data_IF_354558597342
#
_entry.id   IF_354558597342
#
_cell.length_a   1.000
_cell.length_b   1.000
_cell.length_c   1.000
_cell.angle_alpha   90.00
_cell.angle_beta   90.00
_cell.angle_gamma   90.00
#
_symmetry.space_group_name_H-M   'P 1'
#
loop_
_entity.id
_entity.type
_entity.pdbx_description
1 polymer ?
#
# COMPACT_ATOMS: atom_id res chain seq x y z
N UNK A 1 -2.00 -2.62 -13.93
CA UNK A 1 -2.85 -2.70 -13.25
C UNK A 1 -3.23 -4.28 -13.04
N UNK A 2 -3.88 -5.17 -13.87
CA UNK A 2 -4.57 -6.62 -13.92
C UNK A 2 -4.14 -7.24 -13.29
N UNK A 3 -2.25 -7.18 -12.62
CA UNK A 3 -2.56 -8.38 -11.78
C UNK A 3 -2.71 -7.81 -10.02
N UNK A 4 -2.11 -6.98 -9.87
CA UNK A 4 -2.88 -6.24 -8.74
C UNK A 4 -4.14 -6.19 -8.16
N UNK A 5 -4.99 -6.12 -9.59
CA UNK A 5 -6.61 -5.98 -9.32
C UNK A 5 -6.65 -7.39 -8.99
N UNK A 6 -6.41 -8.50 -9.13
CA UNK A 6 -6.17 -9.95 -9.56
C UNK A 6 -6.62 -10.15 -7.69
N UNK A 7 -5.81 -9.51 -6.65
CA UNK A 7 -5.56 -9.65 -5.70
C UNK A 7 -6.05 -8.18 -4.43
N UNK A 8 -6.79 -7.45 -5.10
CA UNK A 8 -7.79 -6.69 -4.05
C UNK A 8 -9.05 -6.50 -4.08
N UNK A 9 -9.72 -6.24 -3.03
CA UNK A 9 -11.03 -6.61 -3.09
C UNK A 9 -12.02 -5.80 -4.47
N UNK A 10 -13.06 -6.23 -4.48
CA UNK A 10 -13.72 -5.57 -5.56
C UNK A 10 -14.49 -4.03 -5.01
N UNK A 11 -14.34 -3.75 -3.80
CA UNK A 11 -14.70 -2.53 -3.85
C UNK A 11 -12.99 -1.88 -4.20
N UNK A 12 -11.98 -2.19 -3.75
CA UNK A 12 -10.88 -1.49 -3.81
C UNK A 12 -10.61 -1.05 -4.93
N UNK A 13 -10.61 -2.25 -5.95
CA UNK A 13 -10.28 -2.42 -7.70
C UNK A 13 -11.36 -1.06 -8.05
N UNK A 14 -12.45 -0.74 -7.65
CA UNK A 14 -13.53 0.30 -8.25
C UNK A 14 -12.90 1.45 -7.81
N UNK A 15 -12.31 1.60 -7.14
CA UNK A 15 -11.38 3.08 -6.57
C UNK A 15 -10.58 3.12 -7.49
N UNK A 16 -10.10 2.33 -7.53
CA UNK A 16 -8.41 2.61 -8.83
C UNK A 16 -8.65 2.51 -9.73
N UNK A 17 -9.74 1.42 -10.46
CA UNK A 17 -9.80 1.55 -11.90
C UNK A 17 -10.41 2.89 -12.99
N UNK A 18 -10.37 4.12 -12.05
CA UNK A 18 -10.88 4.92 -13.01
C UNK A 18 -9.66 6.33 -12.61
N UNK A 19 -8.79 6.07 -11.75
CA UNK A 19 -7.57 6.81 -11.45
C UNK A 19 -6.23 6.37 -12.55
N UNK A 20 -5.43 7.63 -12.64
CA UNK A 20 -4.33 7.59 -13.30
C UNK A 20 -3.29 7.23 -12.07
N UNK A 21 -2.25 6.56 -11.87
CA UNK A 21 -1.20 6.33 -10.96
C UNK A 21 0.40 6.59 -11.58
N UNK A 22 1.60 6.93 -11.28
CA UNK A 22 2.30 7.11 -11.70
C UNK A 22 3.02 5.78 -11.51
N UNK A 23 3.13 5.80 -10.04
CA UNK A 23 3.60 4.97 -9.07
C UNK A 23 3.26 3.86 -8.28
N UNK A 24 3.55 2.86 -7.77
CA UNK A 24 2.56 2.04 -6.66
C UNK A 24 4.20 1.52 -5.81
N UNK A 25 3.96 2.00 -4.70
CA UNK A 25 4.88 1.33 -3.81
C UNK A 25 4.36 0.07 -2.53
N UNK A 26 5.11 -1.54 -3.05
CA UNK A 26 4.59 -2.50 -2.01
C UNK A 26 5.33 -2.78 -0.98
N UNK A 27 4.77 -2.79 0.22
CA UNK A 27 5.46 -3.49 1.30
C UNK A 27 4.71 -4.33 1.78
N UNK A 28 5.64 -5.58 2.56
CA UNK A 28 5.36 -6.76 2.84
C UNK A 28 4.96 -6.90 4.14
N UNK A 29 4.31 -6.90 5.50
CA UNK A 29 4.12 -6.81 6.60
C UNK A 29 2.99 -7.54 7.23
N UNK A 30 3.13 -8.23 8.72
CA UNK A 30 1.89 -8.22 9.62
C UNK A 30 0.79 -7.43 9.10
N UNK A 31 -0.28 -8.02 10.19
CA UNK A 31 -1.50 -7.23 10.08
C UNK A 31 -1.97 -6.32 10.63
N UNK A 32 -1.18 -5.97 12.18
CA UNK A 32 -1.17 -4.77 12.48
C UNK A 32 -0.33 -3.86 11.78
N UNK A 33 0.95 -4.00 11.86
CA UNK A 33 1.87 -3.37 10.90
C UNK A 33 1.29 -2.52 9.66
N UNK A 34 0.41 -3.35 8.92
CA UNK A 34 -0.43 -3.12 7.49
C UNK A 34 -1.04 -2.13 7.99
N UNK A 35 -1.82 -1.66 9.04
CA UNK A 35 -2.84 -0.93 9.39
C UNK A 35 -2.20 0.95 9.43
N UNK A 36 -0.90 0.25 10.36
CA UNK A 36 -0.04 1.02 11.26
C UNK A 36 0.83 1.98 9.75
N UNK A 37 1.25 0.94 9.20
CA UNK A 37 2.16 1.88 7.97
C UNK A 37 1.08 2.56 6.98
N UNK A 38 -0.04 1.64 6.41
CA UNK A 38 -0.63 2.47 5.96
C UNK A 38 -1.11 3.99 6.74
N UNK A 39 -1.33 4.04 7.70
CA UNK A 39 -1.56 5.41 8.00
C UNK A 39 -0.55 6.31 8.13
N UNK A 40 0.79 5.75 8.71
CA UNK A 40 2.01 6.57 8.28
C UNK A 40 2.55 6.67 6.57
N UNK A 41 2.17 5.94 5.91
CA UNK A 41 2.36 6.52 4.51
C UNK A 41 1.05 7.61 4.18
N UNK A 42 -0.14 7.82 4.24
CA UNK A 42 -1.00 8.33 4.23
C UNK A 42 -0.69 9.32 4.50
N UNK A 43 -0.28 9.91 5.91
CA UNK A 43 -0.01 11.19 6.67
C UNK A 43 1.14 11.53 5.67
N UNK A 44 2.28 10.64 5.32
CA UNK A 44 3.47 11.32 4.46
C UNK A 44 3.50 12.10 3.01
N UNK A 45 2.49 11.03 2.06
CA UNK A 45 2.35 11.32 0.85
C UNK A 45 1.02 11.54 0.53
N UNK A 46 0.97 12.28 -0.53
CA UNK A 46 -0.53 12.09 -1.47
C UNK A 46 -0.79 11.06 -2.27
N UNK A 47 -1.27 9.84 -1.29
CA UNK A 47 -1.05 8.07 -1.86
C UNK A 47 -2.47 7.97 -1.31
N UNK A 48 -3.00 6.74 -1.77
CA UNK A 48 -4.02 6.03 -1.56
C UNK A 48 -3.38 4.41 -1.24
N UNK A 49 -3.83 4.00 0.27
CA UNK A 49 -3.40 2.72 0.69
C UNK A 49 -4.14 2.10 -0.07
N UNK A 50 -3.96 0.66 -0.13
CA UNK A 50 -5.05 -0.47 -0.27
C UNK A 50 -4.15 -1.96 0.07
N UNK A 51 -4.84 -2.83 0.58
CA UNK A 51 -4.32 -4.08 1.10
C UNK A 51 -4.38 -4.75 -0.11
N UNK A 52 -3.13 -5.84 -0.16
CA UNK A 52 -2.89 -6.87 -1.36
C UNK A 52 -2.96 -8.20 -0.76
N UNK A 53 -4.00 -8.70 -1.20
CA UNK A 53 -4.99 -10.18 -0.70
C UNK A 53 -3.03 -10.64 -0.73
N UNK A 54 -2.64 -12.13 0.43
CA UNK A 54 -1.51 -12.77 -0.15
C UNK A 54 -2.28 -14.30 -0.83
N UNK A 55 -1.29 -14.97 -1.03
CA UNK A 55 -1.37 -16.37 -1.40
C UNK A 55 -1.44 -17.86 0.36
N UNK A 56 -0.95 -17.12 1.07
CA UNK A 56 -0.69 -17.72 2.69
C UNK A 56 -2.19 -17.49 3.36
N UNK A 57 -3.19 -17.97 4.10
CA UNK A 57 -3.51 -17.59 5.19
C UNK A 57 -3.35 -17.28 6.35
N UNK A 58 -2.20 -17.15 6.48
CA UNK A 58 -0.98 -16.83 7.87
C UNK A 58 -0.56 -15.85 7.90
N UNK A 59 -0.88 -14.81 8.52
CA UNK A 59 -0.24 -13.28 9.57
C UNK A 59 0.54 -12.37 8.69
N UNK A 60 0.82 -12.27 7.18
CA UNK A 60 1.45 -11.65 6.32
C UNK A 60 0.76 -11.19 5.16
N UNK A 61 0.48 -9.97 4.74
CA UNK A 61 0.02 -9.45 3.98
C UNK A 61 0.60 -7.95 3.23
N UNK A 62 0.44 -7.51 2.39
CA UNK A 62 0.82 -6.41 1.75
C UNK A 62 0.20 -4.94 1.71
N UNK A 63 0.73 -3.86 1.74
CA UNK A 63 0.33 -2.58 1.64
C UNK A 63 0.48 -2.04 0.35
N UNK A 64 -0.15 -1.72 -0.31
CA UNK A 64 0.55 -1.00 -1.60
C UNK A 64 -0.12 0.53 -1.39
N UNK A 65 0.99 1.62 -1.79
CA UNK A 65 0.43 3.08 -1.62
C UNK A 65 0.60 3.54 -3.43
N UNK A 66 -0.58 3.91 -3.57
CA UNK A 66 -0.98 4.71 -4.97
C UNK A 66 -0.60 5.75 -5.35
N UNK A 67 -0.10 6.58 -6.36
CA UNK A 67 0.27 7.81 -6.27
C UNK A 67 0.99 8.21 -7.53
N UNK A 68 1.55 9.76 -7.34
CA UNK A 68 2.55 10.06 -8.39
C UNK A 68 3.81 9.79 -7.80
N UNK A 69 4.91 9.51 -8.47
CA UNK A 69 6.38 9.01 -8.01
C UNK A 69 6.91 9.64 -6.87
N UNK A 70 6.61 11.15 -6.72
CA UNK A 70 7.31 11.77 -5.70
C UNK A 70 6.39 11.44 -4.31
N UNK A 71 5.11 11.53 -4.40
CA UNK A 71 3.85 11.11 -3.66
C UNK A 71 4.76 9.70 -2.83
N UNK A 72 5.03 8.59 -3.71
CA UNK A 72 5.10 6.78 -2.97
C UNK A 72 6.42 6.99 -2.67
N UNK A 73 7.57 7.76 -3.04
CA UNK A 73 9.20 7.73 -2.64
C UNK A 73 8.73 8.24 -1.42
N UNK A 74 8.48 9.61 -1.23
CA UNK A 74 7.55 10.24 0.50
C UNK A 74 7.45 9.06 1.40
N UNK A 75 5.83 8.66 0.76
CA UNK A 75 5.31 7.31 1.89
C UNK A 75 6.08 6.20 2.18
N UNK A 76 7.28 5.55 1.19
CA UNK A 76 7.73 5.07 1.61
C UNK A 76 8.85 4.79 2.25
N UNK A 77 9.32 6.50 2.55
CA UNK A 77 10.59 6.93 2.60
C UNK A 77 9.90 7.03 4.56
N UNK A 78 9.09 7.20 4.93
CA UNK A 78 8.19 7.59 6.07
C UNK A 78 8.09 6.18 6.70
N UNK A 79 7.42 5.28 5.78
CA UNK A 79 7.39 3.79 6.51
C UNK A 79 8.31 2.73 6.75
N UNK A 80 9.75 3.03 5.88
CA UNK A 80 10.78 2.56 6.12
C UNK A 80 11.02 3.25 7.44
N UNK A 81 11.58 4.16 8.03
CA UNK A 81 11.75 5.09 9.05
C UNK A 81 11.10 4.76 10.19
N UNK A 82 9.81 4.68 9.96
CA UNK A 82 8.62 3.43 11.17
C UNK A 82 9.03 2.64 11.28
N UNK A 83 9.43 1.69 10.90
CA UNK A 83 9.36 -0.05 10.19
C UNK A 83 10.85 -0.15 11.36
N UNK A 84 12.20 0.24 11.01
CA UNK A 84 13.76 0.21 11.38
C UNK A 84 13.41 0.81 12.57
N UNK A 85 12.54 1.89 13.06
CA UNK A 85 12.64 2.11 14.57
C UNK A 85 11.77 1.14 15.81
N UNK A 86 11.49 0.23 14.97
CA UNK A 86 10.85 -0.74 16.39
C UNK A 86 11.81 -1.88 16.78
#
# INVERSE_FOLDING_TARGET
MSMLFRRMTRESRKEVENRKFDAIGLIQTDLPNLFYLADIGQKAGAVQAFEITGNCPQHINTVAFFGDTAAVNAAIAAVRNAYDGK
#
